data_IF_809227194322
#
_entry.id   IF_809227194322
#
_cell.length_a   1.000
_cell.length_b   1.000
_cell.length_c   1.000
_cell.angle_alpha   90.00
_cell.angle_beta   90.00
_cell.angle_gamma   90.00
#
_symmetry.space_group_name_H-M   'P 1'
#
loop_
_entity.id
_entity.type
_entity.pdbx_description
1 polymer ?
#
# COMPACT_ATOMS: atom_id res chain seq x y z
N UNK A 1 23.53 4.22 37.11
CA UNK A 1 22.03 3.64 36.27
C UNK A 1 21.51 4.92 35.27
N UNK A 2 21.92 4.95 34.85
CA UNK A 2 22.35 5.14 33.45
C UNK A 2 22.54 5.32 32.39
N UNK A 3 22.43 6.75 31.98
CA UNK A 3 21.51 7.69 30.34
C UNK A 3 21.42 6.22 29.34
N UNK A 4 22.49 5.36 29.10
CA UNK A 4 22.76 4.16 28.30
C UNK A 4 21.20 3.36 28.27
N UNK A 5 20.87 3.34 29.37
CA UNK A 5 19.70 2.13 29.38
C UNK A 5 18.21 2.78 29.01
N UNK A 6 18.43 4.40 28.96
CA UNK A 6 17.61 4.96 28.27
C UNK A 6 17.39 5.61 27.06
N UNK A 7 18.41 5.28 26.11
CA UNK A 7 19.19 4.88 24.65
C UNK A 7 18.64 3.53 24.21
N UNK A 8 18.96 2.66 24.61
CA UNK A 8 17.91 1.22 24.16
C UNK A 8 17.00 1.10 23.96
N UNK A 9 16.12 1.90 25.33
CA UNK A 9 14.78 1.62 25.22
C UNK A 9 14.11 2.71 24.29
N UNK A 10 14.81 3.42 23.85
CA UNK A 10 14.22 4.16 22.64
C UNK A 10 14.53 4.28 21.14
N UNK A 11 15.61 3.01 20.82
CA UNK A 11 15.71 2.40 19.58
C UNK A 11 14.51 1.31 19.64
N UNK A 12 13.63 1.99 18.22
CA UNK A 12 12.68 1.05 17.62
C UNK A 12 13.45 -0.18 16.80
N UNK A 13 13.08 -1.41 17.33
CA UNK A 13 13.80 -2.84 17.10
C UNK A 13 13.05 -2.96 15.80
N UNK A 14 14.37 -3.11 15.34
CA UNK A 14 14.51 -3.35 13.72
C UNK A 14 13.70 -4.86 13.62
N UNK A 15 12.96 -4.91 12.45
CA UNK A 15 11.50 -6.02 11.86
C UNK A 15 12.72 -6.45 11.05
N UNK A 16 12.49 -8.00 11.18
CA UNK A 16 12.73 -8.60 9.40
C UNK A 16 12.00 -8.54 8.52
N UNK A 17 10.58 -8.12 8.80
CA UNK A 17 9.81 -7.91 7.64
C UNK A 17 9.91 -7.38 6.35
N UNK A 18 9.91 -7.88 5.07
CA UNK A 18 10.26 -7.30 4.18
C UNK A 18 9.04 -6.38 3.25
N UNK A 19 9.41 -4.92 2.83
CA UNK A 19 8.45 -4.34 2.74
C UNK A 19 8.56 -4.07 1.29
N UNK A 20 7.18 -4.22 0.63
CA UNK A 20 7.56 -4.11 -0.76
C UNK A 20 6.62 -3.36 -1.38
N UNK A 21 7.07 -1.90 -2.14
CA UNK A 21 6.46 -0.99 -2.76
C UNK A 21 6.27 -1.08 -4.02
N UNK A 22 4.99 -1.49 -4.12
CA UNK A 22 4.83 -0.84 -5.94
C UNK A 22 4.93 0.26 -6.98
N UNK A 23 5.53 0.51 -7.15
CA UNK A 23 6.32 1.62 -7.94
C UNK A 23 6.49 1.83 -9.61
N UNK A 24 6.21 0.88 -9.91
CA UNK A 24 6.35 0.52 -11.83
C UNK A 24 5.18 1.09 -12.59
N UNK A 25 3.79 1.98 -11.59
CA UNK A 25 3.03 2.70 -12.77
C UNK A 25 3.06 3.41 -13.13
N UNK A 26 2.41 3.96 -14.03
CA UNK A 26 2.89 4.53 -15.26
C UNK A 26 2.67 6.33 -14.79
N UNK A 27 1.10 6.40 -14.23
CA UNK A 27 0.90 7.47 -13.92
C UNK A 27 0.39 8.26 -15.13
N UNK A 28 -0.33 7.97 -16.10
CA UNK A 28 -0.56 8.64 -17.32
C UNK A 28 -1.98 9.52 -16.74
N UNK A 29 -3.46 9.34 -15.61
CA UNK A 29 -3.85 10.64 -15.15
C UNK A 29 -3.70 11.78 -14.51
N UNK A 30 -2.25 11.30 -14.47
CA UNK A 30 -1.51 12.73 -13.72
C UNK A 30 -0.36 13.30 -14.37
N UNK A 31 -0.73 13.11 -15.96
CA UNK A 31 0.04 14.18 -16.90
C UNK A 31 -0.88 15.61 -16.92
N UNK A 32 0.45 16.58 -17.20
CA UNK A 32 1.91 16.56 -17.37
C UNK A 32 3.11 16.15 -15.97
N UNK A 33 2.22 16.32 -14.76
CA UNK A 33 3.48 15.98 -13.97
C UNK A 33 4.34 14.48 -14.16
N UNK A 34 3.90 13.60 -14.76
CA UNK A 34 4.23 12.34 -14.86
C UNK A 34 4.98 12.12 -15.85
N UNK A 35 5.33 12.83 -16.48
CA UNK A 35 5.72 13.16 -18.12
C UNK A 35 6.78 12.79 -17.72
N UNK A 36 8.08 13.75 -16.89
CA UNK A 36 8.97 13.19 -16.77
C UNK A 36 9.62 12.90 -15.18
N UNK A 37 8.30 12.39 -14.60
CA UNK A 37 8.69 12.06 -12.98
C UNK A 37 7.78 10.71 -12.82
N UNK A 38 8.55 9.68 -12.11
CA UNK A 38 7.61 8.48 -11.55
C UNK A 38 6.74 8.85 -10.71
N UNK A 39 5.42 8.40 -10.65
CA UNK A 39 4.28 8.76 -9.81
C UNK A 39 4.55 8.85 -8.38
N UNK A 40 5.70 7.78 -7.79
CA UNK A 40 5.61 7.96 -6.67
C UNK A 40 7.04 8.89 -6.14
N UNK A 41 7.42 9.48 -7.50
CA UNK A 41 8.99 10.18 -7.11
C UNK A 41 8.03 12.05 -7.45
N UNK A 42 6.76 12.26 -7.25
CA UNK A 42 6.20 13.48 -7.42
C UNK A 42 6.11 13.57 -5.94
N UNK A 43 6.27 15.16 -5.89
CA UNK A 43 6.70 16.12 -4.50
C UNK A 43 5.51 16.19 -3.73
N UNK A 44 5.10 15.78 -2.51
CA UNK A 44 3.49 16.07 -1.82
C UNK A 44 4.44 16.75 -0.48
N UNK A 45 4.38 18.35 -0.53
CA UNK A 45 5.19 18.99 0.96
C UNK A 45 6.30 18.52 0.94
N UNK A 46 7.49 18.65 1.50
CA UNK A 46 8.79 18.75 1.38
C UNK A 46 9.23 17.95 0.44
N UNK A 47 8.93 16.65 0.54
CA UNK A 47 9.77 15.18 -0.31
C UNK A 47 8.95 14.49 -1.30
N UNK A 48 9.70 13.46 -1.89
CA UNK A 48 8.69 12.63 -2.69
C UNK A 48 7.64 11.72 -2.45
N UNK A 49 6.83 11.05 -2.33
CA UNK A 49 5.55 10.38 -1.91
C UNK A 49 6.29 9.34 -1.24
N UNK A 50 7.00 8.38 -2.44
CA UNK A 50 7.84 7.13 -1.98
C UNK A 50 9.02 7.60 -0.22
N UNK A 51 9.49 8.66 -0.40
CA UNK A 51 10.38 9.02 0.86
C UNK A 51 9.57 8.99 1.81
N UNK A 52 8.79 9.77 1.93
CA UNK A 52 7.48 10.03 3.04
C UNK A 52 7.39 8.55 3.42
N UNK A 53 7.18 7.27 2.70
CA UNK A 53 5.96 6.04 2.67
C UNK A 53 7.31 5.13 3.40
N UNK A 54 8.79 5.22 3.15
CA UNK A 54 9.94 5.00 3.52
C UNK A 54 10.34 5.22 5.31
N UNK A 55 10.12 6.40 5.06
CA UNK A 55 10.62 6.71 6.36
C UNK A 55 9.22 6.44 7.33
N UNK A 56 7.65 6.81 7.29
CA UNK A 56 6.74 6.27 7.79
C UNK A 56 6.84 4.98 8.42
N UNK A 57 7.61 3.64 7.27
CA UNK A 57 7.45 2.50 8.05
C UNK A 57 9.21 2.42 8.52
N UNK A 58 10.02 3.15 8.26
CA UNK A 58 11.62 2.89 9.29
C UNK A 58 10.82 3.62 10.35
N UNK A 59 10.10 4.33 10.92
CA UNK A 59 9.27 4.63 12.39
C UNK A 59 9.16 3.48 12.79
N UNK A 60 8.57 2.78 12.51
CA UNK A 60 7.92 1.27 12.98
C UNK A 60 9.06 0.17 12.64
N UNK A 61 10.30 0.38 12.32
CA UNK A 61 11.58 -0.48 12.53
C UNK A 61 11.47 -0.87 11.00
N UNK A 62 10.18 -0.89 10.05
CA UNK A 62 10.66 -1.62 8.99
C UNK A 62 11.75 -1.34 8.55
N UNK A 63 13.18 -2.24 7.86
CA UNK A 63 14.18 -1.20 7.48
C UNK A 63 14.25 -2.15 5.97
N UNK A 64 14.25 -3.29 5.46
CA UNK A 64 13.77 -4.36 4.15
C UNK A 64 12.95 -3.90 3.37
N UNK A 65 13.47 -3.21 2.02
CA UNK A 65 12.71 -2.37 1.39
C UNK A 65 12.84 -3.25 -0.15
N UNK A 66 12.13 -3.88 -0.54
CA UNK A 66 11.81 -3.99 -1.99
C UNK A 66 11.18 -2.99 -3.04
N UNK A 67 11.67 -2.42 -3.92
CA UNK A 67 10.84 -1.55 -4.75
C UNK A 67 11.02 -2.06 -6.06
N UNK A 68 9.45 -2.77 -6.38
CA UNK A 68 9.12 -2.99 -7.71
C UNK A 68 8.99 -1.63 -8.67
N UNK A 69 9.94 -1.26 -9.44
CA UNK A 69 9.93 -0.98 -10.51
C UNK A 69 9.73 -1.09 -11.57
N UNK A 70 9.46 0.03 -13.05
CA UNK A 70 9.84 -0.36 -14.47
C UNK A 70 9.83 1.36 -14.96
N UNK A 71 8.26 2.27 -14.90
CA UNK A 71 8.62 2.82 -15.85
C UNK A 71 9.53 3.72 -14.86
N UNK A 72 10.86 4.66 -15.86
CA UNK A 72 11.94 5.79 -15.22
C UNK A 72 12.48 4.76 -13.78
N UNK A 73 12.79 3.73 -13.85
CA UNK A 73 13.10 2.81 -12.52
C UNK A 73 14.45 4.20 -11.99
N UNK A 74 15.18 4.57 -13.58
CA UNK A 74 16.81 5.41 -12.79
C UNK A 74 16.62 6.50 -12.28
N UNK A 75 15.49 7.38 -12.06
CA UNK A 75 15.47 8.07 -11.32
C UNK A 75 15.19 7.71 -10.04
N UNK A 76 14.54 6.43 -9.48
CA UNK A 76 14.11 6.54 -8.33
C UNK A 76 15.46 5.37 -7.73
N UNK A 77 16.06 5.17 -8.51
CA UNK A 77 17.58 4.36 -8.33
C UNK A 77 18.41 5.79 -7.98
N UNK A 78 18.75 6.79 -8.77
CA UNK A 78 19.72 8.05 -8.75
C UNK A 78 19.17 8.29 -7.23
N UNK A 79 17.79 8.87 -7.00
CA UNK A 79 17.74 9.60 -5.73
C UNK A 79 18.00 8.28 -3.97
N UNK A 80 17.22 7.45 -4.12
CA UNK A 80 17.32 6.30 -3.34
C UNK A 80 18.64 5.82 -3.14
N UNK A 81 19.70 5.70 -3.74
CA UNK A 81 20.71 4.64 -3.62
C UNK A 81 20.69 2.92 -3.83
N UNK A 82 21.11 3.01 -2.10
CA UNK A 82 20.90 1.66 -1.69
C UNK A 82 19.71 1.90 -0.04
N UNK A 83 19.07 3.14 0.01
CA UNK A 83 18.69 3.54 1.14
C UNK A 83 19.21 4.03 2.62
N UNK A 84 20.05 3.47 2.35
CA UNK A 84 20.91 4.04 3.62
C UNK A 84 20.77 5.16 4.12
N UNK A 85 20.59 6.10 3.09
CA UNK A 85 20.19 7.43 3.88
C UNK A 85 18.76 8.16 4.65
N UNK A 86 17.96 6.85 3.99
CA UNK A 86 16.73 7.10 4.97
C UNK A 86 16.60 6.19 5.91
N UNK A 87 17.59 5.01 6.26
CA UNK A 87 17.87 4.36 7.37
C UNK A 87 17.38 3.02 6.86
N UNK A 88 17.52 2.88 5.70
CA UNK A 88 16.66 1.78 4.81
C UNK A 88 17.49 1.00 4.07
N UNK A 89 17.57 -0.30 3.87
CA UNK A 89 17.65 -0.95 2.53
C UNK A 89 17.19 -1.30 1.59
N UNK A 90 17.61 -1.39 0.47
CA UNK A 90 16.58 -1.22 -0.90
C UNK A 90 17.42 -2.12 -1.68
N UNK A 91 16.29 -2.83 -1.88
CA UNK A 91 16.76 -3.76 -3.03
C UNK A 91 15.45 -3.34 -4.49
N UNK A 92 15.69 -3.42 -5.52
CA UNK A 92 15.28 -3.06 -7.00
C UNK A 92 14.57 -4.08 -7.55
N UNK A 93 13.44 -4.72 -7.89
CA UNK A 93 12.78 -5.87 -8.14
C UNK A 93 12.18 -4.98 -10.07
N UNK A 94 13.41 -5.25 -10.38
CA UNK A 94 13.18 -4.87 -12.01
C UNK A 94 12.55 -5.83 -12.63
N UNK A 95 11.77 -4.94 -13.21
CA UNK A 95 10.64 -5.78 -13.98
C UNK A 95 10.91 -6.03 -15.62
N UNK A 96 10.55 -6.87 -16.45
CA UNK A 96 11.04 -7.15 -17.95
C UNK A 96 10.02 -6.59 -18.85
N UNK A 97 8.40 -6.87 -18.25
CA UNK A 97 7.17 -6.89 -18.07
C UNK A 97 6.38 -6.68 -17.26
N UNK A 98 5.15 -6.38 -17.27
CA UNK A 98 4.18 -5.84 -16.14
C UNK A 98 4.07 -7.21 -15.76
N UNK A 99 4.09 -7.85 -14.39
CA UNK A 99 3.92 -9.12 -14.12
C UNK A 99 2.79 -8.50 -12.74
N UNK A 100 1.99 -7.15 -12.67
CA UNK A 100 0.95 -7.12 -11.94
C UNK A 100 1.15 -6.95 -10.49
N UNK A 101 0.45 -6.16 -9.15
CA UNK A 101 0.58 -5.89 -7.77
C UNK A 101 0.98 -7.16 -7.20
N UNK A 102 0.31 -8.31 -7.68
CA UNK A 102 0.89 -9.39 -6.81
C UNK A 102 2.16 -10.35 -7.72
N UNK A 103 2.21 -10.30 -8.91
CA UNK A 103 3.19 -11.01 -9.58
C UNK A 103 4.50 -10.76 -9.50
N UNK A 104 4.88 -9.24 -8.90
CA UNK A 104 6.15 -9.00 -8.60
C UNK A 104 6.90 -9.34 -7.57
N UNK A 105 6.10 -9.92 -6.75
CA UNK A 105 6.19 -10.65 -5.32
C UNK A 105 6.87 -12.04 -5.63
N UNK A 106 6.83 -12.54 -6.72
CA UNK A 106 7.71 -13.95 -7.22
C UNK A 106 9.60 -13.53 -7.69
N UNK A 107 10.08 -12.83 -7.35
CA UNK A 107 11.47 -11.80 -7.56
C UNK A 107 11.46 -11.67 -5.86
N UNK A 108 10.82 -11.79 -4.96
CA UNK A 108 11.16 -12.35 -3.15
C UNK A 108 12.05 -13.45 -3.46
N UNK A 109 13.28 -13.27 -2.22
CA UNK A 109 14.17 -14.34 -1.65
C UNK A 109 13.29 -15.90 -1.53
N UNK A 110 12.80 -16.82 -1.72
CA UNK A 110 12.62 -17.91 -1.85
C UNK A 110 12.18 -18.11 0.50
N UNK A 111 13.42 -17.60 0.99
CA UNK A 111 13.90 -17.98 2.38
C UNK A 111 13.43 -17.37 3.33
N UNK A 112 12.33 -15.99 2.99
CA UNK A 112 11.72 -15.38 3.97
C UNK A 112 10.42 -16.16 4.56
N UNK A 113 10.88 -16.00 5.90
CA UNK A 113 10.26 -16.63 7.39
C UNK A 113 9.58 -15.48 7.73
N UNK A 114 9.57 -13.88 7.48
CA UNK A 114 8.54 -13.15 7.70
C UNK A 114 7.26 -12.48 7.31
N UNK A 115 6.17 -12.26 7.53
CA UNK A 115 5.02 -11.39 7.21
C UNK A 115 5.80 -10.54 6.14
N UNK A 116 5.44 -10.43 5.05
CA UNK A 116 5.31 -9.73 3.87
C UNK A 116 4.61 -8.48 4.10
N UNK A 117 4.95 -7.18 3.66
CA UNK A 117 3.91 -6.00 3.95
C UNK A 117 3.83 -5.38 2.45
N UNK A 118 3.27 -5.73 1.83
CA UNK A 118 3.07 -4.80 0.14
C UNK A 118 2.21 -3.48 0.11
N UNK A 119 2.57 -2.49 -0.18
CA UNK A 119 1.84 -1.31 -0.64
C UNK A 119 2.30 -0.86 -1.84
N UNK A 120 1.00 -0.08 -2.18
CA UNK A 120 0.94 0.61 -3.43
C UNK A 120 1.73 1.94 -3.29
N UNK A 121 2.83 2.04 -4.45
CA UNK A 121 4.23 3.25 -4.10
C UNK A 121 3.30 4.52 -4.05
N UNK A 122 2.21 5.09 -4.60
CA UNK A 122 1.61 6.46 -4.39
C UNK A 122 -0.07 6.68 -3.55
N UNK A 123 0.33 5.63 -2.23
CA UNK A 123 -0.66 5.92 -1.13
C UNK A 123 0.18 6.96 -0.10
N UNK A 124 -0.26 8.02 0.11
CA UNK A 124 0.23 9.07 0.86
C UNK A 124 -1.02 8.62 2.28
N UNK A 125 -0.09 7.93 3.32
CA UNK A 125 -0.94 7.81 4.99
C UNK A 125 -0.08 7.23 6.18
N UNK A 126 -0.65 7.55 7.05
CA UNK A 126 -0.08 7.85 8.47
C UNK A 126 -0.76 6.56 9.26
N UNK A 127 -1.38 5.26 8.14
CA UNK A 127 -1.54 3.75 9.58
C UNK A 127 -0.63 3.39 10.11
N UNK A 128 -1.10 3.29 11.57
CA UNK A 128 0.15 2.62 12.22
C UNK A 128 0.53 1.18 11.70
N UNK A 129 1.38 0.38 10.73
CA UNK A 129 2.47 -0.30 10.55
C UNK A 129 2.28 -1.53 11.65
N UNK A 130 2.67 -1.60 12.79
CA UNK A 130 2.67 -2.19 13.54
C UNK A 130 1.83 -3.02 14.25
N UNK A 131 0.66 -1.71 14.48
CA UNK A 131 -0.81 -2.24 14.53
C UNK A 131 -1.66 -3.54 13.44
N UNK A 132 -0.90 -3.00 12.22
CA UNK A 132 -1.80 -3.51 11.12
C UNK A 132 -0.64 -5.22 11.25
N UNK A 133 0.73 -5.10 11.18
CA UNK A 133 1.43 -6.40 11.36
C UNK A 133 0.77 -7.05 12.80
N UNK A 134 0.35 -6.78 13.82
CA UNK A 134 0.07 -7.30 14.92
C UNK A 134 -0.99 -7.85 14.94
N UNK A 135 -2.44 -7.41 14.21
CA UNK A 135 -3.47 -7.76 13.65
C UNK A 135 -3.59 -8.81 12.74
N UNK A 136 -2.97 -9.34 11.76
CA UNK A 136 -2.23 -10.25 10.74
C UNK A 136 -1.87 -11.50 11.65
N UNK A 137 -0.77 -11.14 12.32
CA UNK A 137 -0.34 -12.19 13.56
C UNK A 137 -1.47 -12.81 14.03
N UNK A 138 -2.07 -11.79 15.13
CA UNK A 138 -3.34 -12.38 16.00
C UNK A 138 -4.47 -12.99 15.68
N UNK A 139 -4.85 -12.60 14.30
CA UNK A 139 -5.57 -13.19 13.93
C UNK A 139 -5.26 -14.59 12.99
N UNK A 140 -4.04 -14.89 12.93
CA UNK A 140 -3.33 -15.89 12.28
C UNK A 140 -3.87 -16.26 10.72
N UNK A 141 -4.45 -15.17 10.24
CA UNK A 141 -4.24 -14.70 8.59
C UNK A 141 -3.03 -15.05 7.67
N UNK A 142 -3.34 -16.06 6.65
CA UNK A 142 -2.42 -16.37 5.72
C UNK A 142 -2.71 -14.41 4.44
N UNK A 143 -3.51 -13.62 4.99
CA UNK A 143 -3.09 -12.64 4.14
C UNK A 143 -4.04 -11.73 4.85
N UNK A 144 -3.56 -10.35 4.57
CA UNK A 144 -4.68 -9.16 5.56
C UNK A 144 -4.97 -8.28 4.23
N UNK A 145 -5.90 -7.99 3.78
CA UNK A 145 -5.89 -6.63 2.81
C UNK A 145 -6.00 -5.91 3.66
N UNK A 146 -5.76 -4.27 3.79
CA UNK A 146 -6.49 -3.26 4.30
C UNK A 146 -7.93 -2.86 3.20
N UNK A 147 -8.91 -2.18 4.05
CA UNK A 147 -9.68 -1.68 3.93
C UNK A 147 -10.16 -0.75 4.36
N UNK A 148 -10.69 0.46 3.39
CA UNK A 148 -11.08 1.84 3.51
C UNK A 148 -12.87 1.31 3.09
N UNK A 149 -13.87 1.95 4.67
CA UNK A 149 -14.58 2.78 3.89
C UNK A 149 -15.12 3.94 3.04
N UNK A 150 -16.13 3.61 2.37
CA UNK A 150 -16.66 4.56 1.22
C UNK A 150 -17.98 4.52 1.05
N UNK A 151 -18.33 5.78 1.25
CA UNK A 151 -19.85 6.72 1.66
C UNK A 151 -20.32 6.96 -0.24
N UNK A 152 -21.10 6.03 -0.61
CA UNK A 152 -21.40 6.65 -2.04
C UNK A 152 -22.89 7.06 -1.83
N UNK A 153 -23.44 8.28 -1.49
CA UNK A 153 -24.64 8.71 -1.83
C UNK A 153 -24.88 9.24 -3.17
N UNK A 154 -26.40 8.55 -3.57
CA UNK A 154 -27.04 8.85 -4.77
C UNK A 154 -27.79 9.86 -4.89
N UNK A 155 -27.24 11.21 -5.38
CA UNK A 155 -27.91 12.87 -4.85
C UNK A 155 -29.90 12.74 -5.27
N UNK A 156 -30.32 11.39 -5.56
CA UNK A 156 -31.99 10.87 -6.09
C UNK A 156 -32.41 10.06 -5.33
N UNK A 157 -33.82 10.14 -5.80
CA UNK A 157 -34.59 8.84 -5.22
C UNK A 157 -34.28 7.72 -6.13
N UNK A 158 -33.85 6.53 -5.12
CA UNK A 158 -33.71 5.01 -5.83
C UNK A 158 -34.62 4.71 -5.68
N UNK A 159 -35.64 4.58 -6.99
CA UNK A 159 -36.75 3.58 -7.24
C UNK A 159 -36.00 1.77 -7.49
N UNK A 160 -36.96 1.21 -6.53
CA UNK A 160 -36.93 -0.63 -6.78
C UNK A 160 -38.38 -0.41 -7.14
N UNK A 161 -37.92 -1.50 -8.49
CA UNK A 161 -39.50 -1.81 -9.28
C UNK A 161 -39.08 -3.38 -9.45
N UNK A 162 -40.44 -3.92 -9.09
CA UNK A 162 -40.32 -5.30 -10.28
C UNK A 162 -41.88 -5.05 -11.36
N UNK A 163 -40.57 -5.29 -12.77
CA UNK A 163 -41.65 -4.92 -14.04
C UNK A 163 -41.89 -3.68 -13.90
N UNK A 164 -43.42 -3.58 -13.80
CA UNK A 164 -43.74 -1.86 -14.03
C UNK A 164 -44.05 -0.86 -12.57
N UNK A 165 -44.41 -2.40 -11.58
CA UNK A 165 -44.97 -1.99 -10.00
C UNK A 165 -43.54 -1.29 -9.41
N UNK A 166 -43.71 -0.07 -8.63
CA UNK A 166 -42.59 0.23 -7.76
C UNK A 166 -43.10 -0.42 -6.81
N UNK A 167 -41.66 -0.85 -6.01
CA UNK A 167 -41.83 -1.41 -4.79
C UNK A 167 -41.43 -0.98 -3.51
N UNK A 168 -40.26 0.18 -3.74
CA UNK A 168 -39.71 0.97 -2.87
C UNK A 168 -39.47 2.19 -3.60
N UNK A 169 -39.17 3.75 -2.91
CA UNK A 169 -38.10 4.64 -2.77
C UNK A 169 -37.74 4.67 -1.97
N UNK A 170 -36.19 4.97 -2.07
CA UNK A 170 -35.21 5.82 -0.79
C UNK A 170 -34.87 6.87 -1.43
N UNK A 171 -34.62 8.17 -0.57
CA UNK A 171 -34.16 9.34 -0.91
C UNK A 171 -32.99 9.71 -0.57
N UNK A 172 -32.55 10.29 -1.54
CA UNK A 172 -30.94 10.25 -1.43
C UNK A 172 -30.05 9.24 -0.64
N UNK A 173 -30.87 8.17 -0.66
CA UNK A 173 -29.20 6.87 -0.08
C UNK A 173 -28.27 6.57 0.30
N UNK A 174 -27.24 6.91 1.12
CA UNK A 174 -26.08 6.51 1.28
C UNK A 174 -25.89 4.78 1.36
N UNK A 175 -25.15 4.51 0.45
CA UNK A 175 -24.28 2.80 0.68
C UNK A 175 -23.17 3.41 1.35
N UNK A 176 -22.90 2.04 1.93
CA UNK A 176 -21.08 2.40 2.75
C UNK A 176 -20.61 1.01 1.84
N UNK A 177 -19.77 1.10 1.46
CA UNK A 177 -18.56 -0.19 0.83
C UNK A 177 -16.92 0.00 1.33
N UNK A 178 -16.72 -1.31 1.50
CA UNK A 178 -15.39 -1.32 1.65
C UNK A 178 -14.97 -1.27 0.98
N UNK A 179 -13.69 -0.28 0.12
CA UNK A 179 -12.84 -0.30 -0.99
C UNK A 179 -11.13 -0.78 -0.85
N UNK A 180 -10.46 -1.68 -1.69
CA UNK A 180 -9.55 -1.87 -1.04
C UNK A 180 -7.98 -0.68 -1.06
N UNK A 181 -7.73 -0.34 0.19
CA UNK A 181 -6.90 0.64 0.38
C UNK A 181 -5.20 0.13 -0.28
N UNK A 182 -4.94 -1.03 -1.22
CA UNK A 182 -4.00 -1.23 -1.38
C UNK A 182 -2.58 -1.41 -0.27
N UNK A 183 -3.19 -1.81 0.22
CA UNK A 183 -2.14 -2.39 1.67
C UNK A 183 -2.33 -3.50 1.84
N UNK A 184 -1.12 -4.70 2.20
CA UNK A 184 -1.53 -6.00 2.25
C UNK A 184 -0.25 -6.71 3.41
N UNK A 185 -0.39 -7.67 4.18
CA UNK A 185 0.42 -8.02 4.74
C UNK A 185 0.04 -9.97 4.34
N UNK A 186 0.70 -10.25 4.34
CA UNK A 186 1.01 -12.06 3.56
C UNK A 186 1.93 -12.85 4.13
N UNK A 187 1.86 -13.65 4.62
CA UNK A 187 2.44 -15.16 4.85
C UNK A 187 3.59 -15.19 3.66
N UNK A 188 4.85 -15.57 3.90
CA UNK A 188 5.21 -16.20 2.85
C UNK A 188 5.13 -17.24 1.75
N UNK A 189 4.36 -18.23 2.61
CA UNK A 189 3.38 -19.52 2.32
C UNK A 189 2.16 -18.97 1.16
N UNK A 190 2.08 -17.79 1.02
CA UNK A 190 0.67 -17.95 0.19
C UNK A 190 1.63 -17.12 -1.49
N UNK A 191 2.63 -16.77 -1.21
CA UNK A 191 3.64 -16.50 -2.29
C UNK A 191 3.06 -18.21 -3.63
N UNK A 192 3.45 -18.92 -3.07
CA UNK A 192 3.28 -20.37 -4.02
C UNK A 192 1.99 -20.09 -5.04
N UNK A 193 0.73 -19.11 -4.57
CA UNK A 193 -0.09 -19.23 -5.44
C UNK A 193 0.11 -18.17 -6.65
N UNK A 194 1.19 -17.57 -6.95
CA UNK A 194 1.57 -16.47 -7.67
C UNK A 194 1.55 -17.24 -8.94
N UNK A 195 0.87 -17.08 -9.80
CA UNK A 195 1.85 -17.48 -10.96
C UNK A 195 3.36 -17.68 -11.71
N UNK A 196 4.40 -18.03 -11.69
CA UNK A 196 5.13 -17.49 -12.10
C UNK A 196 5.07 -16.65 -13.61
N UNK A 197 5.28 -15.58 -13.55
CA UNK A 197 5.81 -14.70 -14.97
C UNK A 197 4.29 -14.34 -15.24
N UNK A 198 3.37 -14.24 -14.80
CA UNK A 198 2.15 -14.01 -15.54
C UNK A 198 1.89 -12.60 -14.51
N UNK A 199 0.74 -11.95 -15.46
CA UNK A 199 0.13 -10.35 -14.80
C UNK A 199 -0.71 -10.81 -13.88
N UNK A 200 -0.39 -10.73 -12.99
CA UNK A 200 -1.38 -11.21 -11.24
C UNK A 200 -1.38 -9.75 -10.54
N UNK A 201 -2.49 -9.68 -10.03
CA UNK A 201 -2.76 -8.73 -9.65
C UNK A 201 -3.06 -8.93 -7.94
N UNK A 202 -3.11 -8.26 -6.92
CA UNK A 202 -3.47 -8.69 -5.20
C UNK A 202 -4.97 -8.47 -5.28
N UNK A 203 -6.21 -8.85 -6.06
CA UNK A 203 -7.58 -8.88 -5.74
C UNK A 203 -7.54 -10.73 -6.37
N UNK A 204 -6.49 -11.19 -7.46
CA UNK A 204 -6.81 -12.33 -7.85
C UNK A 204 -5.87 -13.02 -7.20
N UNK A 205 -4.99 -12.80 -6.28
CA UNK A 205 -4.48 -13.37 -5.19
C UNK A 205 -5.33 -13.92 -4.15
N UNK A 206 -6.11 -12.61 -3.40
CA UNK A 206 -6.82 -12.94 -2.54
C UNK A 206 -8.64 -13.97 -3.02
N UNK A 207 -8.48 -13.74 -4.18
CA UNK A 207 -9.88 -14.64 -5.15
C UNK A 207 -9.14 -16.41 -4.55
N UNK A 208 -8.02 -16.67 -5.09
CA UNK A 208 -7.17 -17.82 -4.98
C UNK A 208 -7.22 -18.04 -4.25
N UNK A 209 -6.60 -17.34 -2.70
CA UNK A 209 -6.71 -17.71 -1.40
C UNK A 209 -7.54 -18.35 -0.75
N UNK A 210 -9.13 -17.12 -1.27
CA UNK A 210 -10.41 -17.56 -0.53
C UNK A 210 -11.11 -19.39 -1.67
N UNK A 211 -10.31 -19.32 -2.71
CA UNK A 211 -10.70 -20.84 -3.36
C UNK A 211 -10.29 -21.76 -2.70
N UNK A 212 -8.98 -21.31 -2.18
CA UNK A 212 -8.06 -22.46 -1.52
C UNK A 212 -8.35 -22.92 0.10
N UNK A 213 -9.64 -21.87 0.63
CA UNK A 213 -9.71 -21.75 1.60
C UNK A 213 -8.33 -21.21 2.88
N UNK A 214 -7.78 -20.12 2.60
CA UNK A 214 -6.76 -19.73 3.16
C UNK A 214 -7.47 -18.23 3.88
N UNK A 215 -7.05 -18.66 4.87
CA UNK A 215 -7.50 -17.35 5.89
C UNK A 215 -7.14 -16.16 5.48
N UNK A 216 -7.64 -15.54 4.44
CA UNK A 216 -7.90 -13.71 4.14
C UNK A 216 -9.00 -13.31 4.83
N UNK A 217 -7.73 -12.06 5.40
CA UNK A 217 -8.82 -11.18 6.57
C UNK A 217 -8.70 -10.23 5.99
N UNK A 218 -9.79 -9.29 6.41
CA UNK A 218 -9.78 -7.47 6.06
C UNK A 218 -9.71 -6.46 7.02
N UNK A 219 -8.54 -5.86 7.31
CA UNK A 219 -8.04 -4.54 8.30
C UNK A 219 -8.61 -3.07 7.93
N UNK A 220 -9.58 -2.35 8.75
CA UNK A 220 -10.14 -1.20 8.03
C UNK A 220 -9.35 -0.29 8.92
N UNK A 221 -9.12 0.51 8.08
CA UNK A 221 -8.32 1.75 7.94
C UNK A 221 -9.03 2.65 8.59
N UNK A 222 -8.55 3.62 10.21
CA UNK A 222 -9.18 4.71 9.85
C UNK A 222 -8.40 6.01 9.87
N UNK A 223 -7.16 5.44 10.51
CA UNK A 223 -6.48 6.91 9.71
C UNK A 223 -6.41 7.44 8.51
N UNK A 224 -5.06 8.71 8.49
CA UNK A 224 -5.55 8.98 6.69
C UNK A 224 -4.94 7.85 6.10
N UNK A 225 -5.73 8.34 4.67
CA UNK A 225 -5.64 6.93 3.77
C UNK A 225 -5.90 8.16 2.50
N UNK A 226 -5.07 8.49 1.47
CA UNK A 226 -5.03 8.75 -0.14
C UNK A 226 -4.48 8.19 -0.71
N UNK A 227 -5.18 7.49 -1.77
CA UNK A 227 -4.53 7.35 -3.57
C UNK A 227 -4.66 8.21 -3.85
N UNK A 228 -3.38 9.02 -4.65
CA UNK A 228 -2.66 10.26 -5.33
C UNK A 228 -3.14 9.91 -6.51
N UNK A 229 -4.19 9.51 -7.28
CA UNK A 229 -4.79 9.52 -8.73
C UNK A 229 -4.81 10.20 -9.26
N UNK A 230 -5.08 11.38 -9.05
CA UNK A 230 -5.23 12.82 -10.36
C UNK A 230 -5.03 13.52 -9.65
N UNK A 231 -5.40 14.92 -10.61
CA UNK A 231 -4.65 16.07 -10.20
C UNK A 231 -5.63 16.80 -8.99
N UNK A 232 -6.86 16.18 -8.54
CA UNK A 232 -7.21 17.23 -7.35
C UNK A 232 -6.94 16.65 -6.34
N UNK A 233 -6.59 15.25 -6.44
CA UNK A 233 -5.93 14.38 -5.08
C UNK A 233 -4.44 14.92 -4.52
N UNK A 234 -3.48 15.04 -5.80
CA UNK A 234 -2.43 15.67 -5.31
C UNK A 234 -2.64 17.13 -4.74
N UNK A 235 -3.11 17.84 -5.34
CA UNK A 235 -3.54 19.31 -5.07
C UNK A 235 -3.46 18.90 -3.73
N UNK A 236 -4.52 18.19 -3.06
CA UNK A 236 -5.60 18.23 -1.61
C UNK A 236 -4.50 17.60 -0.88
N UNK A 237 -3.63 16.65 -1.34
CA UNK A 237 -1.99 15.90 -0.72
C UNK A 237 -1.67 16.91 -0.26
N UNK A 238 -1.34 17.95 -1.14
CA UNK A 238 -0.31 19.08 -0.89
C UNK A 238 -0.64 19.69 0.76
N UNK A 239 -1.57 20.39 0.42
CA UNK A 239 -2.77 20.86 1.70
C UNK A 239 -2.77 20.46 2.52
N UNK A 240 -3.25 19.07 2.77
CA UNK A 240 -3.36 18.24 3.69
C UNK A 240 -1.83 17.78 4.47
N UNK A 241 -0.79 18.00 3.45
CA UNK A 241 0.53 17.08 4.26
C UNK A 241 1.06 17.46 5.36
N UNK A 242 0.75 19.15 5.74
CA UNK A 242 1.34 19.38 7.09
C UNK A 242 0.78 19.03 8.14
N UNK A 243 -0.68 18.75 8.01
CA UNK A 243 -1.42 18.29 8.88
C UNK A 243 -1.10 17.13 9.76
N UNK A 244 -0.49 16.13 8.75
CA UNK A 244 -0.91 14.53 9.18
C UNK A 244 0.64 13.85 8.99
N UNK A 245 1.62 14.62 8.47
CA UNK A 245 2.98 14.05 8.34
C UNK A 245 4.09 15.18 8.90
N UNK A 246 3.87 16.27 9.38
CA UNK A 246 5.08 16.60 10.60
C UNK A 246 4.77 16.26 11.41
N UNK A 247 5.89 16.08 11.93
CA UNK A 247 6.52 15.64 13.75
C UNK A 247 7.59 17.12 14.39
#
# INVERSE_FOLDING_TARGET
>A
IGVEMVDDYLRVTKKPNAVVLMAGGLGTRLRPLTANTPKPMLTVGSKPILETIIENFSRYGFHNFYLSVNYRAEKIREYFGDGQNQGASITYLSETKRLGTAGALNMLPEDLDSPIIVMNGDLLTNINFEHLLNYHLLTEADATMCVREYDFQVPYGVVRAKGAVIQSIIEKPTYQYYVNAGIYVLNPSVLKYIPAGENFDMPQLFDTLIEHKQKACSFPIHEYWMDIGQPNDFEKANDEYEEFFHV
#
